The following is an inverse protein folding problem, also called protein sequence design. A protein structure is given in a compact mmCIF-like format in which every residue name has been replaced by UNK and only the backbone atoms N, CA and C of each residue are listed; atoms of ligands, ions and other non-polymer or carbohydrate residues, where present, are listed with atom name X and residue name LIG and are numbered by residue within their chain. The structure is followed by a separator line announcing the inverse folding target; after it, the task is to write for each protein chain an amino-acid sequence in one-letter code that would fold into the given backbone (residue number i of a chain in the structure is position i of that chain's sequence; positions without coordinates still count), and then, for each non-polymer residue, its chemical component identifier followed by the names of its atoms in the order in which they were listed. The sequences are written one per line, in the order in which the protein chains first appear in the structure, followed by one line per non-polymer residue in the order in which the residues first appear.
data_IF_127161947052
#
_entry.id   IF_127161947052
#
_cell.length_a   1.000
_cell.length_b   1.000
_cell.length_c   1.000
_cell.angle_alpha   90.00
_cell.angle_beta   90.00
_cell.angle_gamma   90.00
#
_symmetry.space_group_name_H-M   'P 1'
#
loop_
_entity.id
_entity.type
_entity.pdbx_description
1 polymer ?
#
# COMPACT_ATOMS: atom_id res chain seq x y z
N UNK A 1 -30.92 -32.75 -18.59
CA UNK A 1 -29.27 -33.00 -18.21
C UNK A 1 -27.94 -32.60 -19.48
N UNK A 2 -28.02 -31.88 -19.70
CA UNK A 2 -27.52 -31.74 -21.38
C UNK A 2 -25.87 -32.04 -20.82
N UNK A 3 -25.36 -33.27 -20.93
CA UNK A 3 -23.96 -33.74 -21.39
C UNK A 3 -23.79 -33.33 -22.79
N UNK A 4 -22.55 -31.90 -22.44
CA UNK A 4 -21.27 -31.68 -23.70
C UNK A 4 -20.53 -32.30 -23.66
N UNK A 5 -20.89 -33.14 -25.01
CA UNK A 5 -20.44 -34.47 -25.58
C UNK A 5 -18.96 -34.22 -26.68
N UNK A 6 -18.63 -32.47 -26.69
CA UNK A 6 -17.95 -32.17 -27.90
C UNK A 6 -16.27 -31.66 -26.83
N UNK A 7 -15.25 -32.67 -26.96
CA UNK A 7 -13.98 -32.63 -26.93
C UNK A 7 -13.09 -30.77 -26.90
N UNK A 8 -13.66 -29.90 -27.99
CA UNK A 8 -13.31 -28.89 -28.29
C UNK A 8 -13.87 -28.00 -27.70
N UNK A 9 -14.99 -27.98 -27.04
CA UNK A 9 -15.69 -26.52 -26.72
C UNK A 9 -15.24 -27.08 -24.81
N UNK A 10 -14.95 -28.00 -24.34
CA UNK A 10 -14.42 -28.33 -23.06
C UNK A 10 -13.18 -27.93 -23.32
N UNK A 11 -12.42 -27.81 -24.30
CA UNK A 11 -10.95 -26.77 -23.99
C UNK A 11 -11.09 -25.72 -24.11
N UNK A 12 -12.15 -25.32 -25.21
CA UNK A 12 -12.05 -23.85 -25.21
C UNK A 12 -12.93 -23.22 -23.64
N UNK A 13 -14.04 -23.98 -22.98
CA UNK A 13 -13.96 -23.30 -21.65
C UNK A 13 -13.56 -23.47 -20.91
N UNK A 14 -12.27 -24.42 -20.78
CA UNK A 14 -11.11 -24.95 -19.74
C UNK A 14 -10.14 -23.55 -20.01
N UNK A 15 -9.63 -23.22 -21.01
CA UNK A 15 -9.14 -21.94 -21.68
C UNK A 15 -9.67 -20.59 -20.84
N UNK A 16 -11.08 -20.27 -21.61
CA UNK A 16 -11.41 -19.07 -20.97
C UNK A 16 -11.41 -19.18 -19.34
N UNK A 17 -12.19 -20.12 -18.53
CA UNK A 17 -12.00 -20.32 -17.37
C UNK A 17 -10.97 -20.48 -16.34
N UNK A 18 -9.21 -20.91 -17.17
CA UNK A 18 -8.34 -20.24 -16.92
C UNK A 18 -7.57 -18.92 -17.27
N UNK A 19 -8.34 -18.60 -18.03
CA UNK A 19 -8.04 -16.75 -18.45
C UNK A 19 -8.54 -16.02 -18.17
N UNK A 20 -9.75 -16.09 -17.07
CA UNK A 20 -10.39 -15.61 -16.03
C UNK A 20 -9.84 -15.67 -14.79
N UNK A 21 -8.96 -16.11 -14.60
CA UNK A 21 -8.41 -16.30 -12.91
C UNK A 21 -7.20 -15.03 -13.24
N UNK A 22 -6.48 -14.62 -13.84
CA UNK A 22 -5.44 -13.85 -13.99
C UNK A 22 -5.42 -12.45 -14.21
N UNK A 23 -6.53 -11.77 -13.31
CA UNK A 23 -6.44 -10.21 -13.16
C UNK A 23 -5.83 -9.82 -11.76
N UNK A 24 -4.97 -10.45 -11.51
CA UNK A 24 -4.14 -10.26 -10.50
C UNK A 24 -3.60 -8.38 -10.55
N UNK A 25 -4.83 -7.43 -10.56
CA UNK A 25 -4.33 -6.39 -10.71
C UNK A 25 -2.59 -6.14 -9.10
N UNK A 26 -1.71 -5.20 -9.87
CA UNK A 26 -0.88 -5.28 -9.18
C UNK A 26 -1.39 -3.96 -7.93
N UNK A 27 -1.76 -4.30 -6.91
CA UNK A 27 -2.15 -3.57 -5.64
C UNK A 27 -0.69 -2.83 -4.52
N UNK A 28 -0.84 -2.11 -4.72
CA UNK A 28 0.14 -2.14 -3.55
C UNK A 28 0.56 -2.83 -1.99
N UNK A 29 0.97 -2.14 -1.16
CA UNK A 29 0.61 -3.43 -0.09
C UNK A 29 -0.24 -4.10 0.00
N UNK A 30 -0.22 -5.17 -0.59
CA UNK A 30 -1.77 -5.65 -0.71
C UNK A 30 -2.46 -5.78 0.36
N UNK A 31 -4.28 -5.98 0.44
CA UNK A 31 -4.81 -5.33 2.10
C UNK A 31 -4.30 -5.82 2.53
N UNK A 32 -3.77 -7.42 3.25
CA UNK A 32 -3.31 -7.79 4.97
C UNK A 32 -1.87 -6.64 4.74
N UNK A 33 -1.66 -5.80 4.22
CA UNK A 33 -0.60 -5.09 4.85
C UNK A 33 -0.83 -3.50 4.82
N UNK A 34 -1.63 -2.83 3.98
CA UNK A 34 -2.91 -2.01 3.96
C UNK A 34 -3.33 -1.88 5.57
N UNK A 35 -4.19 -2.95 5.89
CA UNK A 35 -5.12 -2.81 6.93
C UNK A 35 -4.14 -3.43 8.28
N UNK A 36 -2.80 -4.23 8.15
CA UNK A 36 -2.01 -4.29 9.46
C UNK A 36 -1.37 -2.88 9.29
N UNK A 37 -1.25 -2.12 8.84
CA UNK A 37 -0.30 -0.69 8.91
C UNK A 37 -1.30 0.21 9.99
N UNK A 38 -2.42 0.40 9.18
CA UNK A 38 -3.65 0.76 9.59
C UNK A 38 -3.88 0.66 11.46
N UNK A 39 -4.33 -0.47 11.13
CA UNK A 39 -4.95 -1.32 12.45
C UNK A 39 -3.71 -1.09 13.77
N UNK A 40 -2.50 -1.42 13.82
CA UNK A 40 -1.17 -0.92 14.44
C UNK A 40 -1.34 0.49 14.68
N UNK A 41 -1.74 1.30 13.70
CA UNK A 41 -1.55 2.91 13.76
C UNK A 41 -2.43 3.41 14.64
N UNK A 42 -4.11 2.58 14.52
CA UNK A 42 -4.92 3.13 15.25
C UNK A 42 -4.56 2.80 16.64
N UNK A 43 -3.90 1.76 17.24
CA UNK A 43 -3.73 1.15 18.21
C UNK A 43 -2.66 2.19 19.53
N UNK A 44 -2.47 3.23 18.56
CA UNK A 44 -1.10 4.34 19.23
C UNK A 44 -1.67 5.30 19.12
N UNK A 45 -3.11 5.77 18.58
CA UNK A 45 -3.74 7.79 18.34
C UNK A 45 -4.26 7.37 19.68
N UNK A 46 -4.01 8.84 19.99
CA UNK A 46 -4.43 9.53 21.16
C UNK A 46 -5.63 9.57 20.96
N UNK A 47 -6.36 9.64 22.36
CA UNK A 47 -8.17 9.44 22.51
C UNK A 47 -8.90 10.62 21.76
N UNK A 48 -8.07 11.67 21.42
CA UNK A 48 -8.61 12.97 20.70
C UNK A 48 -8.55 12.45 19.35
N UNK A 49 -7.17 12.03 18.47
CA UNK A 49 -7.37 11.47 17.16
C UNK A 49 -8.50 10.99 17.01
N UNK A 50 -8.52 9.83 17.83
CA UNK A 50 -9.18 8.70 17.27
C UNK A 50 -10.87 9.66 17.28
N UNK A 51 -10.60 9.99 18.28
CA UNK A 51 -12.50 10.35 18.27
C UNK A 51 -12.43 11.51 17.23
N UNK A 52 -11.70 12.34 16.65
CA UNK A 52 -11.73 13.42 15.70
C UNK A 52 -11.97 12.05 14.06
N UNK A 53 -10.95 11.35 14.51
CA UNK A 53 -11.27 10.56 12.95
C UNK A 53 -12.45 9.42 12.74
N UNK A 54 -12.67 9.05 13.75
CA UNK A 54 -13.84 8.17 14.08
C UNK A 54 -15.13 8.94 13.41
N UNK A 55 -15.16 10.66 14.19
CA UNK A 55 -15.99 11.49 14.04
C UNK A 55 -16.09 11.64 11.94
N UNK A 56 -15.33 11.71 11.45
CA UNK A 56 -15.27 11.98 10.13
C UNK A 56 -15.34 10.55 9.29
N UNK A 57 -15.15 9.62 9.79
CA UNK A 57 -14.70 8.25 8.95
C UNK A 57 -16.23 7.21 9.15
N UNK A 58 -16.45 7.28 10.69
CA UNK A 58 -17.85 6.98 11.22
C UNK A 58 -17.34 5.39 11.18
N UNK A 59 -15.95 5.04 11.42
CA UNK A 59 -15.45 3.62 11.75
C UNK A 59 -14.07 3.41 11.63
N UNK A 60 -13.28 2.70 12.22
CA UNK A 60 -11.83 2.13 12.00
C UNK A 60 -11.10 2.41 10.70
N UNK A 61 -9.81 3.07 10.96
CA UNK A 61 -9.29 3.49 9.61
C UNK A 61 -8.77 2.37 9.09
N UNK A 62 -9.09 1.06 9.77
CA UNK A 62 -8.72 -0.43 8.81
C UNK A 62 -9.57 -0.35 7.56
N UNK A 63 -10.73 0.13 7.86
CA UNK A 63 -12.13 -0.28 6.50
C UNK A 63 -11.36 0.29 5.20
N UNK A 64 -10.82 1.83 5.50
CA UNK A 64 -10.36 2.93 4.61
C UNK A 64 -8.71 2.57 4.47
N UNK A 65 -7.91 1.02 4.92
CA UNK A 65 -6.95 0.91 4.65
C UNK A 65 -6.32 1.22 2.66
N UNK A 66 -7.01 -0.17 2.08
CA UNK A 66 -6.79 -0.04 0.95
C UNK A 66 -7.93 0.44 -0.06
N UNK A 67 -8.58 1.71 0.27
CA UNK A 67 -9.69 2.21 -0.19
C UNK A 67 -9.31 3.16 -1.72
N UNK A 68 -7.97 3.32 -1.81
CA UNK A 68 -7.39 3.59 -3.35
C UNK A 68 -7.04 2.83 -3.82
N UNK A 69 -6.85 1.84 -3.79
CA UNK A 69 -6.36 0.43 -4.53
C UNK A 69 -7.83 -0.34 -5.36
N UNK A 70 -8.90 -0.29 -3.88
CA UNK A 70 -10.04 -0.93 -4.45
C UNK A 70 -10.81 -0.16 -5.44
N UNK A 71 -10.98 1.65 -5.59
CA UNK A 71 -11.60 2.26 -6.44
C UNK A 71 -11.10 2.61 -7.38
N UNK A 72 -9.64 2.54 -7.60
CA UNK A 72 -8.62 2.88 -8.75
C UNK A 72 -8.97 2.55 -10.08
N UNK A 73 -10.10 1.62 -10.13
CA UNK A 73 -10.71 0.94 -11.41
C UNK A 73 -12.16 1.69 -11.65
N UNK A 74 -12.65 2.02 -10.76
CA UNK A 74 -14.04 2.73 -11.04
C UNK A 74 -14.34 3.64 -11.14
N UNK A 75 -15.15 3.98 -12.64
CA UNK A 75 -15.57 5.61 -13.20
C UNK A 75 -15.94 6.47 -12.08
N UNK A 76 -15.57 7.13 -11.43
CA UNK A 76 -15.83 8.90 -10.95
C UNK A 76 -14.98 8.42 -9.93
N UNK A 77 -13.65 7.29 -9.93
CA UNK A 77 -12.85 7.43 -8.71
C UNK A 77 -11.44 7.80 -8.88
N UNK A 78 -11.03 8.44 -10.27
CA UNK A 78 -9.60 8.72 -10.47
C UNK A 78 -9.12 9.33 -9.76
N UNK A 79 -9.36 10.12 -9.11
CA UNK A 79 -8.68 10.56 -7.78
C UNK A 79 -7.79 9.58 -6.78
N UNK A 80 -8.28 8.01 -7.04
CA UNK A 80 -7.63 7.49 -6.58
C UNK A 80 -6.06 6.62 -6.97
N UNK A 81 -5.94 6.86 -8.24
CA UNK A 81 -4.92 6.86 -8.68
C UNK A 81 -3.93 7.99 -8.34
N UNK A 82 -2.95 8.12 -7.45
CA UNK A 82 -2.35 8.89 -7.29
C UNK A 82 -0.89 9.61 -8.15
N UNK A 83 -0.98 8.89 -9.24
CA UNK A 83 -0.14 9.36 -10.34
C UNK A 83 -1.10 9.77 -11.31
N UNK A 84 -2.29 9.57 -11.67
CA UNK A 84 -2.95 10.90 -12.29
C UNK A 84 -3.61 11.64 -11.30
N UNK A 85 -3.54 11.86 -9.77
CA UNK A 85 -4.70 12.75 -9.14
C UNK A 85 -4.07 14.16 -9.67
N UNK A 86 -5.08 14.80 -10.31
CA UNK A 86 -5.05 15.92 -9.65
C UNK A 86 -6.07 16.43 -8.73
N UNK A 87 -5.55 16.79 -7.10
CA UNK A 87 -5.30 16.80 -6.22
C UNK A 87 -6.38 17.91 -5.83
N UNK A 88 -7.20 18.21 -6.94
CA UNK A 88 -8.27 19.53 -7.52
C UNK A 88 -7.30 20.61 -7.17
N UNK A 89 -7.65 20.76 -8.80
CA UNK A 89 -6.48 22.37 -9.28
C UNK A 89 -4.82 22.08 -8.82
N UNK A 90 -4.22 21.58 -9.47
CA UNK A 90 -3.13 22.35 -9.97
C UNK A 90 -1.45 21.89 -9.96
N UNK A 91 -1.67 20.57 -9.57
CA UNK A 91 -0.33 19.87 -10.07
C UNK A 91 -0.70 19.61 -11.20
N UNK A 92 0.27 20.02 -12.27
CA UNK A 92 0.56 18.94 -13.60
C UNK A 92 0.49 17.92 -13.45
N UNK A 93 0.21 16.90 -14.11
CA UNK A 93 0.52 15.39 -13.89
C UNK A 93 1.13 15.24 -14.99
N UNK A 94 2.31 16.31 -15.70
CA UNK A 94 3.03 16.29 -17.11
C UNK A 94 3.60 17.60 -16.72
N UNK A 95 5.05 17.58 -16.92
CA UNK A 95 5.56 18.88 -17.24
C UNK A 95 5.59 19.34 -18.27
N UNK A 96 6.28 21.05 -17.87
CA UNK A 96 6.15 21.81 -19.29
C UNK A 96 6.51 21.40 -20.98
N UNK A 97 6.97 20.05 -20.91
CA UNK A 97 7.43 19.50 -22.40
C UNK A 97 6.27 18.45 -22.41
N UNK A 98 5.08 17.91 -21.82
CA UNK A 98 4.51 16.93 -21.92
C UNK A 98 4.76 15.66 -21.59
N UNK A 99 5.86 15.67 -20.95
CA UNK A 99 6.25 13.98 -20.35
C UNK A 99 5.18 13.98 -18.80
N UNK A 100 4.67 12.72 -18.97
CA UNK A 100 4.16 12.39 -17.60
C UNK A 100 5.39 12.43 -16.17
N UNK A 101 4.65 13.37 -14.98
CA UNK A 101 5.59 13.48 -14.08
C UNK A 101 5.70 12.23 -13.16
N UNK A 102 6.94 11.50 -12.77
CA UNK A 102 6.98 10.73 -12.20
C UNK A 102 5.39 10.68 -10.96
N UNK A 103 5.64 9.02 -10.79
CA UNK A 103 4.42 8.55 -9.56
C UNK A 103 5.13 9.16 -8.39
N UNK A 104 4.49 10.17 -7.70
CA UNK A 104 4.98 10.48 -6.74
C UNK A 104 4.44 10.65 -5.13
N UNK A 105 4.55 9.37 -4.64
CA UNK A 105 3.67 9.02 -3.49
C UNK A 105 3.99 9.77 -2.32
N UNK A 106 4.87 10.71 -1.93
CA UNK A 106 5.58 11.79 -1.22
C UNK A 106 5.24 13.11 -1.44
N UNK A 107 4.65 13.40 -2.63
CA UNK A 107 4.15 14.99 -3.10
C UNK A 107 2.54 14.65 -2.51
N UNK A 108 2.26 13.79 -3.05
CA UNK A 108 0.75 13.51 -2.74
C UNK A 108 0.05 13.02 -1.34
N UNK A 109 1.07 12.61 -0.66
CA UNK A 109 1.25 12.57 0.73
C UNK A 109 1.33 13.77 1.85
N UNK A 110 2.37 14.23 1.12
CA UNK A 110 2.51 16.03 1.39
C UNK A 110 1.30 16.80 1.42
N UNK A 111 0.63 17.03 0.29
CA UNK A 111 -0.32 17.41 0.17
C UNK A 111 -1.39 17.20 0.84
N UNK A 112 -1.91 16.13 1.30
CA UNK A 112 -2.81 15.55 1.79
C UNK A 112 -2.81 15.86 2.95
N UNK A 113 -1.83 15.86 3.65
CA UNK A 113 -1.48 16.17 5.22
C UNK A 113 -1.45 17.64 5.04
N UNK A 114 -0.83 18.50 4.36
CA UNK A 114 -1.09 20.05 4.31
C UNK A 114 -2.22 20.47 4.56
N UNK A 115 -3.02 19.89 3.96
CA UNK A 115 -4.67 20.10 3.49
C UNK A 115 -5.24 19.79 5.05
N UNK A 116 -4.97 18.64 5.77
CA UNK A 116 -5.35 18.47 7.51
C UNK A 116 -5.40 18.92 8.21
N UNK A 117 -4.28 19.70 7.71
CA UNK A 117 -3.93 20.75 9.23
C UNK A 117 -4.81 21.90 9.38
N UNK A 118 -5.58 22.03 8.22
CA UNK A 118 -6.80 23.49 8.51
C UNK A 118 -7.91 22.39 8.29
N UNK A 119 -8.23 21.22 8.71
CA UNK A 119 -9.12 20.64 8.47
C UNK A 119 -10.72 20.81 9.09
N UNK A 120 -10.79 22.17 10.35
CA UNK A 120 -11.62 22.29 10.65
C UNK A 120 -12.40 23.38 9.53
N UNK A 121 -12.17 23.96 8.62
CA UNK A 121 -12.20 24.65 7.83
C UNK A 121 -12.51 24.41 6.42
N UNK A 122 -12.07 22.63 6.26
CA UNK A 122 -12.90 21.96 5.10
C UNK A 122 -14.01 21.31 5.04
N UNK A 123 -14.63 21.27 4.59
CA UNK A 123 -16.10 20.43 4.48
C UNK A 123 -15.60 18.72 4.44
N UNK A 124 -16.36 17.97 5.16
CA UNK A 124 -16.53 17.03 5.56
C UNK A 124 -15.55 15.89 4.81
N UNK A 125 -16.35 15.98 3.54
CA UNK A 125 -15.94 15.00 2.24
C UNK A 125 -14.18 15.18 1.58
N UNK A 126 -13.80 16.53 1.81
CA UNK A 126 -12.72 16.71 1.73
C UNK A 126 -11.34 16.23 2.76
N UNK A 127 -11.83 16.45 4.15
CA UNK A 127 -11.38 15.93 5.30
C UNK A 127 -11.39 14.64 5.05
N UNK A 128 -12.66 13.88 4.52
CA UNK A 128 -12.21 12.36 4.83
C UNK A 128 -11.65 11.84 3.67
N UNK A 129 -11.54 12.28 2.45
CA UNK A 129 -10.54 12.11 1.17
C UNK A 129 -9.62 12.33 1.30
N UNK A 130 -8.83 13.30 2.08
CA UNK A 130 -7.09 13.31 2.76
C UNK A 130 -7.12 12.78 3.76
N UNK A 131 -8.10 12.28 4.57
CA UNK A 131 -7.59 11.28 5.71
C UNK A 131 -7.40 10.09 4.98
N UNK A 132 -8.25 9.22 4.15
CA UNK A 132 -7.93 8.09 3.10
C UNK A 132 -6.69 8.59 2.51
N UNK A 133 -6.36 9.26 1.72
CA UNK A 133 -4.92 9.61 1.02
C UNK A 133 -3.72 9.41 2.24
N UNK A 134 -3.69 10.23 3.42
CA UNK A 134 -2.97 10.06 4.33
C UNK A 134 -2.76 8.17 4.80
N UNK A 135 -3.87 7.73 5.14
CA UNK A 135 -3.98 6.01 5.38
C UNK A 135 -3.40 5.21 4.67
N UNK A 136 -4.06 5.37 3.18
CA UNK A 136 -2.88 4.48 2.14
C UNK A 136 -1.95 4.99 1.83
N UNK A 137 -1.25 6.05 1.51
CA UNK A 137 0.14 6.58 0.90
C UNK A 137 1.39 6.10 2.43
N UNK A 138 1.09 6.40 3.50
CA UNK A 138 2.24 6.58 4.33
C UNK A 138 2.34 4.50 4.27
N UNK A 139 1.25 4.09 4.02
CA UNK A 139 1.70 2.16 3.68
C UNK A 139 2.45 1.76 2.47
N UNK A 140 1.96 2.76 1.28
CA UNK A 140 2.86 2.53 0.09
C UNK A 140 4.32 2.78 0.30
N UNK A 141 4.26 4.30 0.71
CA UNK A 141 5.35 4.70 0.85
C UNK A 141 6.61 3.87 1.92
N UNK A 142 6.02 2.90 2.11
CA UNK A 142 6.88 1.58 2.72
C UNK A 142 7.08 0.34 2.58
N UNK A 143 6.19 0.50 1.25
CA UNK A 143 6.27 -0.77 -0.04
C UNK A 143 7.08 -0.30 -0.33
N UNK A 144 8.86 -1.19 -0.59
CA UNK A 144 9.75 -1.55 -0.95
C UNK A 144 9.39 -1.80 -2.72
N UNK A 145 8.47 -1.90 -3.51
CA UNK A 145 8.15 -2.18 -4.92
C UNK A 145 7.92 -0.48 -5.08
N UNK A 146 7.49 0.20 -4.18
CA UNK A 146 6.70 1.29 -4.45
C UNK A 146 7.78 2.63 -4.77
N UNK A 147 8.83 2.42 -4.18
CA UNK A 147 9.82 3.71 -3.79
C UNK A 147 10.99 3.47 -4.87
N UNK A 148 11.03 2.06 -5.36
CA UNK A 148 12.09 1.86 -6.21
C UNK A 148 11.54 1.23 -7.65
N UNK A 149 11.01 2.52 -8.90
CA UNK A 149 10.54 1.61 -9.63
C UNK A 149 11.34 1.59 -10.84
N UNK A 150 12.30 0.77 -10.78
CA UNK A 150 13.44 0.67 -11.75
C UNK A 150 13.15 -0.66 -12.73
N UNK A 151 12.47 -1.54 -12.36
CA UNK A 151 12.00 -2.73 -12.99
C UNK A 151 10.51 -3.36 -12.55
N UNK A 152 9.83 -2.23 -12.92
CA UNK A 152 7.76 -2.69 -12.72
C UNK A 152 7.57 -3.43 -13.41
N UNK A 153 7.82 -4.01 -14.63
CA UNK A 153 7.58 -4.82 -15.23
C UNK A 153 8.24 -5.98 -15.22
N UNK A 154 9.25 -6.82 -14.30
CA UNK A 154 10.44 -7.66 -14.41
C UNK A 154 8.83 -8.95 -13.80
N UNK A 155 9.15 -10.21 -14.24
CA UNK A 155 7.91 -11.67 -14.21
C UNK A 155 9.39 -12.59 -13.57
N UNK A 156 8.69 -13.54 -12.74
CA UNK A 156 9.43 -14.15 -11.97
C UNK A 156 8.43 -15.32 -12.19
N UNK A 157 9.04 -16.63 -11.40
CA UNK A 157 8.39 -17.87 -11.36
C UNK A 157 8.15 -17.82 -9.72
N UNK A 158 7.06 -17.57 -9.25
CA UNK A 158 6.92 -17.43 -7.60
C UNK A 158 6.18 -18.89 -7.25
N UNK A 159 6.62 -20.31 -6.53
CA UNK A 159 6.11 -21.29 -6.41
C UNK A 159 5.50 -21.84 -8.02
N UNK A 160 6.09 -21.24 -8.70
CA UNK A 160 5.78 -22.30 -10.05
C UNK A 160 4.76 -21.41 -10.76
N UNK A 161 4.44 -19.85 -10.60
CA UNK A 161 3.62 -19.25 -11.17
C UNK A 161 4.16 -18.22 -11.30
N UNK A 162 4.28 -18.19 -13.08
CA UNK A 162 4.45 -16.63 -13.70
C UNK A 162 3.70 -15.32 -12.71
N UNK A 163 4.36 -14.58 -12.58
CA UNK A 163 3.93 -13.27 -11.54
C UNK A 163 5.11 -12.06 -11.37
N UNK A 164 4.45 -11.44 -11.47
CA UNK A 164 4.82 -9.95 -11.56
C UNK A 164 6.08 -9.42 -10.28
N UNK A 165 7.10 -9.29 -10.17
CA UNK A 165 7.91 -9.17 -9.68
C UNK A 165 7.53 -8.14 -8.31
N UNK A 166 7.49 -6.55 -8.81
CA UNK A 166 5.93 -5.64 -7.91
C UNK A 166 5.22 -6.44 -7.01
N UNK A 167 4.23 -7.26 -7.46
CA UNK A 167 2.92 -7.91 -7.01
C UNK A 167 4.04 -8.61 -5.73
N UNK A 168 4.94 -9.17 -5.72
CA UNK A 168 5.75 -10.33 -4.41
C UNK A 168 5.64 -9.37 -2.92
N UNK A 169 6.10 -7.61 -3.43
CA UNK A 169 6.44 -6.99 -2.45
C UNK A 169 4.96 -6.41 -1.53
N UNK A 170 4.16 -5.97 -3.15
CA UNK A 170 2.57 -5.90 -2.71
C UNK A 170 1.95 -6.60 -1.65
N UNK A 171 1.78 -8.12 -1.48
CA UNK A 171 1.09 -8.76 -0.90
C UNK A 171 1.92 -10.68 -0.85
N UNK A 172 2.09 -10.67 -2.36
CA UNK A 172 2.27 -11.56 -2.14
C UNK A 172 3.01 -12.45 -1.33
N UNK A 173 4.38 -12.55 -0.69
CA UNK A 173 5.14 -12.83 0.39
C UNK A 173 4.61 -12.93 1.47
N UNK A 174 3.79 -11.53 1.81
CA UNK A 174 3.03 -11.82 3.20
C UNK A 174 2.33 -12.63 3.13
N UNK A 175 1.48 -12.57 2.34
CA UNK A 175 -0.08 -13.59 2.39
C UNK A 175 0.52 -15.24 2.39
N UNK A 176 1.81 -15.20 1.35
CA UNK A 176 2.67 -16.48 1.43
C UNK A 176 3.25 -17.12 2.73
N UNK A 177 4.22 -16.29 3.32
CA UNK A 177 4.32 -16.53 4.47
C UNK A 177 3.56 -16.58 5.62
N UNK A 178 3.34 -15.34 6.32
CA UNK A 178 2.83 -15.05 7.55
C UNK A 178 1.29 -15.36 7.44
N UNK A 179 0.21 -15.45 6.49
CA UNK A 179 -1.47 -15.45 6.43
C UNK A 179 -2.07 -15.21 7.87
N UNK A 180 -1.24 -14.06 8.23
CA UNK A 180 -2.05 -13.15 9.36
C UNK A 180 -3.11 -12.06 8.99
N UNK A 181 -4.35 -11.73 10.04
CA UNK A 181 -4.84 -10.88 9.93
C UNK A 181 -4.26 -10.07 10.66
N UNK A 182 -4.83 -8.82 10.42
CA UNK A 182 -4.11 -7.46 10.87
C UNK A 182 -3.93 -7.57 12.61
N UNK A 183 -4.76 -8.17 12.94
CA UNK A 183 -4.87 -8.55 14.75
C UNK A 183 -3.57 -9.10 15.17
N UNK A 184 -3.29 -10.18 13.79
CA UNK A 184 -1.69 -11.41 14.61
C UNK A 184 -0.83 -10.01 13.93
N UNK A 185 -0.89 -9.24 12.89
CA UNK A 185 0.28 -8.75 12.75
C UNK A 185 0.50 -7.76 13.91
N UNK A 186 -0.45 -6.87 14.30
CA UNK A 186 0.05 -6.64 15.42
C UNK A 186 0.43 -7.24 16.97
N UNK A 187 0.23 -8.68 16.75
CA UNK A 187 0.44 -9.45 18.17
C UNK A 187 1.59 -9.53 17.73
N UNK A 188 2.24 -10.25 17.03
CA UNK A 188 3.48 -10.52 16.68
C UNK A 188 4.51 -9.50 16.27
N UNK A 189 4.69 -8.42 15.74
CA UNK A 189 4.99 -7.13 15.03
C UNK A 189 5.14 -5.90 16.46
N UNK A 190 4.19 -5.64 16.63
CA UNK A 190 4.24 -4.70 17.62
C UNK A 190 4.68 -5.01 18.65
N UNK A 191 6.16 -4.66 19.16
CA UNK A 191 6.69 -5.48 20.86
C UNK A 191 7.89 -4.17 21.09
N UNK A 192 7.77 -2.63 20.54
CA UNK A 192 8.52 -2.23 20.96
C UNK A 192 8.16 -1.17 21.87
N UNK A 193 9.00 -0.69 22.81
CA UNK A 193 9.00 0.13 24.04
C UNK A 193 8.69 1.21 23.05
N UNK A 194 7.74 2.49 24.47
CA UNK A 194 7.04 3.86 23.71
C UNK A 194 8.81 4.71 23.10
N UNK A 195 10.05 4.47 23.72
CA UNK A 195 11.31 4.96 23.29
C UNK A 195 11.41 4.46 21.80
N UNK A 196 11.43 3.31 21.68
CA UNK A 196 11.76 2.50 20.08
C UNK A 196 10.82 3.19 19.40
N UNK A 197 9.34 2.86 19.57
CA UNK A 197 8.55 3.43 18.47
C UNK A 197 8.12 5.19 18.23
N UNK A 198 8.98 5.96 18.73
CA UNK A 198 9.28 7.19 18.87
C UNK A 198 10.43 7.64 17.53
N UNK A 199 11.46 7.05 17.86
CA UNK A 199 12.64 7.00 17.39
C UNK A 199 12.23 6.18 15.64
N UNK A 200 11.58 5.31 15.92
CA UNK A 200 11.12 4.44 14.39
C UNK A 200 9.77 5.54 13.72
N UNK A 201 9.21 6.42 14.54
CA UNK A 201 8.48 7.16 14.05
C UNK A 201 9.29 8.52 13.52
N UNK A 202 10.57 8.86 13.89
CA UNK A 202 11.53 10.32 13.97
C UNK A 202 11.09 10.62 12.65
N UNK A 203 11.71 12.11 12.29
CA UNK A 203 11.78 12.52 10.87
C UNK A 203 10.29 12.82 10.48
N UNK A 204 10.54 13.28 9.09
CA UNK A 204 9.73 13.44 8.06
C UNK A 204 8.61 12.79 7.21
N UNK A 205 8.07 13.20 6.50
CA UNK A 205 7.74 12.52 5.03
C UNK A 205 8.85 12.06 4.05
N UNK A 206 9.53 13.19 3.80
CA UNK A 206 10.66 13.62 3.32
C UNK A 206 11.73 12.31 3.90
N UNK A 207 12.10 12.63 4.92
CA UNK A 207 13.12 11.55 5.13
C UNK A 207 12.97 9.77 5.35
N UNK A 208 11.42 9.77 5.33
CA UNK A 208 11.13 8.15 5.71
C UNK A 208 11.27 8.11 4.18
N UNK A 209 10.74 8.97 3.27
CA UNK A 209 10.68 8.30 1.74
C UNK A 209 12.78 7.95 1.31
N UNK A 210 13.22 9.20 1.47
CA UNK A 210 15.14 8.76 1.28
C UNK A 210 15.54 7.47 1.96
N UNK A 211 15.01 7.21 3.52
CA UNK A 211 15.11 6.20 4.01
C UNK A 211 14.59 5.10 3.87
N UNK A 212 13.27 4.80 3.30
CA UNK A 212 12.61 3.76 2.14
C UNK A 212 13.28 3.40 0.20
N UNK A 213 13.58 4.39 -0.07
CA UNK A 213 14.29 4.33 -1.13
C UNK A 213 15.49 3.55 -0.95
N UNK A 214 16.28 3.83 -0.01
CA UNK A 214 17.81 3.44 0.31
C UNK A 214 17.61 2.33 0.55
N UNK A 215 16.85 1.96 1.73
CA UNK A 215 16.45 0.67 2.20
C UNK A 215 16.25 -0.61 1.29
N UNK A 216 15.06 0.09 0.12
CA UNK A 216 14.24 -1.14 -0.47
C UNK A 216 14.80 -1.16 -1.78
N UNK A 217 15.87 -0.44 -2.59
CA UNK A 217 16.81 -0.19 -3.56
C UNK A 217 17.53 -1.64 -3.47
N UNK A 218 17.70 -2.95 -2.67
CA UNK A 218 18.34 -3.70 -2.38
C UNK A 218 17.23 -4.81 -3.36
N UNK A 219 15.63 -4.74 -3.59
CA UNK A 219 15.11 -6.20 -3.97
C UNK A 219 15.33 -6.23 -5.44
N UNK A 220 15.70 -5.33 -5.94
CA UNK A 220 16.54 -5.63 -7.37
C UNK A 220 17.92 -6.22 -7.52
N UNK A 221 18.53 -6.58 -6.53
CA UNK A 221 19.87 -7.26 -6.49
C UNK A 221 19.39 -8.65 -6.21
N UNK A 222 18.12 -8.96 -5.80
CA UNK A 222 17.61 -10.19 -5.14
C UNK A 222 17.17 -11.58 -6.06
N UNK A 223 16.74 -11.06 -7.06
CA UNK A 223 16.56 -11.82 -8.35
C UNK A 223 16.46 -11.27 -9.69
N UNK A 224 16.76 -12.27 -10.72
CA UNK A 224 16.47 -11.72 -12.07
C UNK A 224 15.16 -12.05 -12.69
N UNK A 225 15.08 -11.83 -14.00
CA UNK A 225 13.52 -11.71 -15.09
C UNK A 225 13.51 -13.57 -15.16
N UNK A 226 12.98 -14.42 -14.61
CA UNK A 226 12.46 -15.87 -14.78
C UNK A 226 13.18 -16.50 -13.76
N UNK A 227 13.86 -15.89 -13.01
CA UNK A 227 13.97 -16.69 -11.47
C UNK A 227 12.79 -17.26 -10.88
N UNK A 228 13.37 -18.73 -10.12
CA UNK A 228 12.43 -19.62 -9.42
C UNK A 228 12.53 -18.97 -8.21
N UNK A 229 10.98 -18.48 -7.12
CA UNK A 229 11.36 -17.97 -5.91
C UNK A 229 10.54 -18.89 -4.91
N UNK A 230 10.53 -19.16 -4.03
CA UNK A 230 9.99 -19.93 -3.34
C UNK A 230 9.95 -19.78 -1.71
N UNK A 231 9.91 -20.45 -0.63
CA UNK A 231 10.10 -20.19 1.00
C UNK A 231 11.36 -19.72 0.97
N UNK A 232 12.49 -19.83 0.36
CA UNK A 232 14.04 -19.30 1.09
C UNK A 232 14.34 -17.86 0.19
N UNK A 233 13.31 -17.63 -0.73
CA UNK A 233 12.99 -16.13 -0.99
C UNK A 233 12.00 -15.66 -0.28
N UNK A 234 11.30 -15.58 0.26
CA UNK A 234 10.27 -15.40 1.17
C UNK A 234 10.98 -15.24 2.54
N UNK A 235 11.78 -16.07 3.24
CA UNK A 235 11.92 -16.02 4.44
C UNK A 235 13.39 -14.30 4.12
N UNK A 236 13.69 -14.28 3.41
CA UNK A 236 14.68 -13.03 3.16
C UNK A 236 14.08 -11.87 2.88
N UNK A 237 12.51 -11.98 2.37
CA UNK A 237 11.86 -10.68 2.57
C UNK A 237 11.62 -10.10 3.35
N UNK A 238 10.85 -10.86 4.45
CA UNK A 238 10.05 -10.67 5.40
C UNK A 238 11.46 -9.94 6.66
N UNK A 239 12.73 -10.51 6.50
CA UNK A 239 13.73 -9.30 6.73
C UNK A 239 13.91 -8.08 6.88
N UNK A 240 12.96 -7.88 5.80
CA UNK A 240 12.95 -6.12 4.71
C UNK A 240 11.60 -5.69 5.55
N UNK A 241 10.77 -6.34 4.73
CA UNK A 241 8.82 -6.14 4.82
C UNK A 241 8.40 -6.05 6.12
N UNK A 242 8.90 -6.52 7.05
CA UNK A 242 8.56 -6.90 8.61
C UNK A 242 8.65 -5.31 9.26
N UNK A 243 10.10 -4.80 9.25
CA UNK A 243 10.38 -3.27 9.49
C UNK A 243 9.45 -2.48 8.40
N UNK A 244 9.57 -2.21 7.73
CA UNK A 244 9.02 -1.13 6.86
C UNK A 244 7.16 -1.09 7.73
N UNK A 245 6.95 -2.28 7.89
CA UNK A 245 5.35 -2.49 8.25
C UNK A 245 5.29 -1.63 9.38
N UNK A 246 5.95 -1.81 10.66
CA UNK A 246 6.24 -1.25 11.61
C UNK A 246 6.71 0.04 11.54
N UNK A 247 7.07 0.16 10.66
CA UNK A 247 7.93 2.12 10.68
C UNK A 247 6.41 2.83 9.96
N UNK A 248 6.29 2.05 8.79
CA UNK A 248 5.05 2.50 8.49
C UNK A 248 3.18 2.88 9.23
N UNK A 249 3.64 1.64 9.95
CA UNK A 249 2.48 2.08 11.13
C UNK A 249 2.32 2.94 11.85
N UNK A 250 4.35 3.25 12.86
CA UNK A 250 4.13 4.16 13.79
C UNK A 250 4.35 5.73 13.01
N UNK A 251 4.56 5.74 11.84
CA UNK A 251 4.62 6.69 11.39
C UNK A 251 3.38 7.15 11.16
N UNK A 252 2.41 6.37 10.50
CA UNK A 252 1.10 6.78 10.29
C UNK A 252 0.57 7.62 11.65
N UNK A 253 0.62 6.80 12.38
CA UNK A 253 -0.14 7.15 13.99
C UNK A 253 0.50 8.21 14.51
N UNK A 254 1.81 9.00 14.17
CA UNK A 254 2.22 10.10 14.39
C UNK A 254 1.82 10.90 13.66
N UNK A 255 2.15 10.67 12.41
CA UNK A 255 0.97 12.14 11.72
C UNK A 255 -0.71 12.11 11.72
N UNK A 256 -1.57 11.28 12.08
CA UNK A 256 -2.60 11.39 12.53
C UNK A 256 -2.51 11.96 13.90
N UNK A 257 -1.70 11.59 15.28
CA UNK A 257 -2.00 12.48 16.18
C UNK A 257 -1.53 13.71 16.44
N UNK A 258 -0.82 14.13 15.30
CA UNK A 258 -0.14 15.49 14.87
C UNK A 258 -1.35 16.35 14.52
N UNK A 259 -1.85 15.64 13.42
CA UNK A 259 -3.15 16.55 12.75
C UNK A 259 -4.47 16.68 13.70
N UNK A 260 -4.55 15.95 14.52
CA UNK A 260 -5.68 15.39 15.42
C UNK A 260 -5.85 15.17 16.68
N UNK A 261 -4.48 15.06 17.27
CA UNK A 261 -4.45 14.94 18.55
C UNK A 261 -4.40 16.17 19.41
#
# INVERSE_FOLDING_TARGET
PITMKNPVMKKTLLLAFAALCFVQSALAWGKSGHDAVAYIAETHLTKRAKAVIERYLGHSIVYDASWMDDYRAEPGYEMTNWWHVDYGKGEPTKDAAGNPLEPNVLRELNRAIERLRDYRNLDDSTVVVNLRYVIHLVGDMHCPSHVNYQQSRMRVLFYGVDTQYHALFDGGILDRKHRWGYMEYKHQLDRYSRREREALAAGTPDDWFAESRRECAVIYDWAAPGDKLVLSFCNKAIGLLDPQLIKASYRLAKVLNELFG
#
